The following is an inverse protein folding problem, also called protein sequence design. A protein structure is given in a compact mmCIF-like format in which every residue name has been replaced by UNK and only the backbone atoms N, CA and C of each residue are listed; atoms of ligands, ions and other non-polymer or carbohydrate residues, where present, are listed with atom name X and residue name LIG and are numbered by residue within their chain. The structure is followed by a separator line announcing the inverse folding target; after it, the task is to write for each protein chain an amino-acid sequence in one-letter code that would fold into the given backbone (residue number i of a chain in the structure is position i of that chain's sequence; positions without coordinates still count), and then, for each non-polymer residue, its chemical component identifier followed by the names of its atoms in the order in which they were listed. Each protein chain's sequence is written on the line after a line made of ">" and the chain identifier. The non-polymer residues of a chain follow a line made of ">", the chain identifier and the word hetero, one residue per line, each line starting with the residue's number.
data_IF_480898139821
#
_entry.id   IF_480898139821
#
_cell.length_a   1.000
_cell.length_b   1.000
_cell.length_c   1.000
_cell.angle_alpha   90.00
_cell.angle_beta   90.00
_cell.angle_gamma   90.00
#
_symmetry.space_group_name_H-M   'P 1'
#
loop_
_entity.id
_entity.type
_entity.pdbx_description
1 polymer ?
#
# COMPACT_ATOMS: atom_id res chain seq x y z
N UNK A 1 11.93 15.18 -15.57
CA UNK A 1 11.44 14.54 -14.48
C UNK A 1 9.60 13.97 -14.87
N UNK A 2 8.50 15.15 -15.31
CA UNK A 2 7.39 14.99 -15.25
C UNK A 2 6.97 13.00 -16.66
N UNK A 3 8.34 13.47 -17.05
CA UNK A 3 7.95 12.77 -18.33
C UNK A 3 8.71 11.47 -18.34
N UNK A 4 9.35 10.66 -17.17
CA UNK A 4 9.82 10.05 -16.78
C UNK A 4 9.03 9.17 -16.12
N UNK A 5 8.17 10.17 -15.02
CA UNK A 5 7.11 9.63 -14.10
C UNK A 5 5.90 8.82 -15.48
N UNK A 6 5.66 9.75 -16.43
CA UNK A 6 4.39 9.09 -16.96
C UNK A 6 4.42 8.20 -17.80
N UNK A 7 6.34 7.46 -18.01
CA UNK A 7 6.28 6.62 -18.92
C UNK A 7 6.40 5.02 -18.06
N UNK A 8 6.55 5.50 -16.29
CA UNK A 8 7.04 4.43 -15.41
C UNK A 8 5.48 4.10 -15.16
N UNK A 9 4.27 5.20 -14.96
CA UNK A 9 3.14 4.82 -15.10
C UNK A 9 2.63 4.01 -15.94
N UNK A 10 2.67 4.25 -17.10
CA UNK A 10 2.13 3.37 -18.46
C UNK A 10 2.86 2.13 -18.15
N UNK A 11 4.11 2.05 -17.62
CA UNK A 11 4.60 0.34 -17.82
C UNK A 11 3.83 0.24 -16.41
N UNK A 12 4.01 0.43 -15.13
CA UNK A 12 2.62 0.08 -14.35
C UNK A 12 1.69 -0.88 -14.64
N UNK A 13 1.04 0.63 -16.02
CA UNK A 13 -0.32 -0.50 -15.96
C UNK A 13 -0.58 -0.98 -17.11
N UNK A 14 0.42 -1.21 -17.96
CA UNK A 14 0.33 -2.24 -19.21
C UNK A 14 0.63 -3.78 -18.52
N UNK A 15 2.21 -3.53 -17.63
CA UNK A 15 2.54 -4.90 -16.54
C UNK A 15 1.23 -5.06 -15.71
N UNK A 16 0.49 -4.60 -15.38
CA UNK A 16 -0.76 -5.04 -14.28
C UNK A 16 -1.58 -5.68 -15.19
N UNK A 17 -2.26 -4.92 -15.82
CA UNK A 17 -3.08 -5.60 -17.20
C UNK A 17 -2.83 -6.66 -18.01
N UNK A 18 -1.19 -6.84 -18.29
CA UNK A 18 -0.87 -8.37 -19.19
C UNK A 18 -1.05 -9.13 -18.17
N UNK A 19 -0.88 -9.35 -16.70
CA UNK A 19 -0.76 -10.26 -15.89
C UNK A 19 -2.19 -11.24 -16.54
N UNK A 20 -3.38 -10.62 -16.72
CA UNK A 20 -4.57 -11.31 -17.34
C UNK A 20 -4.39 -12.32 -18.66
N UNK A 21 -3.14 -12.09 -19.34
CA UNK A 21 -3.13 -12.87 -20.87
C UNK A 21 -1.90 -13.31 -20.95
N UNK A 22 -1.25 -13.36 -19.75
CA UNK A 22 0.21 -14.28 -19.75
C UNK A 22 0.35 -14.63 -18.25
N UNK A 23 0.66 -16.15 -18.21
CA UNK A 23 0.82 -17.09 -17.22
C UNK A 23 2.08 -16.38 -16.44
N UNK A 24 3.17 -15.80 -17.18
CA UNK A 24 4.38 -15.67 -16.98
C UNK A 24 4.28 -14.04 -16.32
N UNK A 25 3.66 -13.31 -17.04
CA UNK A 25 3.73 -11.82 -16.18
C UNK A 25 3.19 -12.04 -15.27
N UNK A 26 1.79 -12.99 -14.65
CA UNK A 26 1.32 -13.12 -13.72
C UNK A 26 2.27 -13.75 -12.62
N UNK A 27 2.84 -14.84 -13.28
CA UNK A 27 3.92 -14.99 -11.88
C UNK A 27 5.24 -14.15 -11.64
N UNK A 28 5.18 -13.60 -12.02
CA UNK A 28 6.29 -11.79 -11.82
C UNK A 28 5.49 -10.77 -10.89
N UNK A 29 4.06 -11.04 -11.52
CA UNK A 29 3.20 -10.05 -10.76
C UNK A 29 3.34 -10.03 -9.06
N UNK A 30 2.97 -11.63 -9.33
CA UNK A 30 2.83 -12.24 -7.98
C UNK A 30 4.06 -11.78 -6.85
N UNK A 31 4.85 -12.51 -7.22
CA UNK A 31 5.92 -12.22 -6.88
C UNK A 31 7.15 -10.74 -6.64
N UNK A 32 6.20 -9.68 -6.94
CA UNK A 32 6.94 -8.26 -6.93
C UNK A 32 5.69 -7.99 -6.24
N UNK A 33 4.67 -7.02 -6.92
CA UNK A 33 3.40 -5.94 -6.31
C UNK A 33 2.62 -6.94 -5.63
N UNK A 34 2.14 -8.15 -6.26
CA UNK A 34 1.33 -8.81 -5.65
C UNK A 34 1.32 -9.03 -4.17
N UNK A 35 2.84 -10.19 -4.07
CA UNK A 35 3.64 -9.95 -2.81
C UNK A 35 3.13 -8.83 -1.61
N UNK A 36 3.31 -7.71 -2.17
CA UNK A 36 3.36 -6.33 -1.16
C UNK A 36 2.03 -6.27 -1.12
N UNK A 37 0.64 -6.43 -1.98
CA UNK A 37 -0.40 -6.44 -1.59
C UNK A 37 -1.28 -7.82 -0.88
N UNK A 38 -0.41 -8.56 -1.08
CA UNK A 38 -1.12 -9.37 -0.41
C UNK A 38 -0.09 -9.53 1.43
N UNK A 39 0.91 -8.92 1.46
CA UNK A 39 1.27 -8.89 2.74
C UNK A 39 0.76 -7.36 3.24
N UNK A 40 0.68 -6.77 2.27
CA UNK A 40 -0.43 -5.75 3.06
C UNK A 40 -2.19 -5.91 3.41
N UNK A 41 -2.85 -6.91 2.47
CA UNK A 41 -3.37 -7.37 3.16
C UNK A 41 -3.60 -8.46 4.34
N UNK A 42 -2.67 -8.91 4.81
CA UNK A 42 -2.26 -10.06 5.65
C UNK A 42 -2.35 -8.91 7.05
N UNK A 43 -1.33 -8.40 6.78
CA UNK A 43 -0.89 -7.22 7.61
C UNK A 43 -1.45 -5.92 8.13
N UNK A 44 -2.33 -5.92 6.97
CA UNK A 44 -3.31 -4.43 6.67
C UNK A 44 -4.15 -4.40 7.76
N UNK A 45 -4.91 -5.55 8.88
CA UNK A 45 -5.62 -5.87 9.66
C UNK A 45 -5.20 -5.58 11.02
N UNK A 46 -3.70 -5.43 11.31
CA UNK A 46 -2.54 -5.36 12.27
C UNK A 46 -2.07 -3.85 12.22
N UNK A 47 -1.87 -3.44 11.42
CA UNK A 47 -1.41 -2.00 10.78
C UNK A 47 -2.21 -1.16 11.01
N UNK A 48 -3.64 -1.46 10.58
CA UNK A 48 -4.70 -0.38 10.69
C UNK A 48 -5.29 -0.51 12.53
N UNK A 49 -5.21 -1.67 12.81
CA UNK A 49 -5.27 -1.82 15.02
C UNK A 49 -4.09 -0.87 15.29
N UNK A 50 -2.72 -0.73 14.63
CA UNK A 50 -2.24 -0.14 15.27
C UNK A 50 -2.23 1.35 14.93
N UNK A 51 -2.74 1.94 13.86
CA UNK A 51 -3.21 3.05 13.53
C UNK A 51 -3.75 3.72 14.07
N UNK A 52 -5.39 3.24 14.33
CA UNK A 52 -6.32 3.50 14.96
C UNK A 52 -5.77 3.74 16.27
N UNK A 53 -5.04 2.39 17.32
CA UNK A 53 -4.82 3.01 18.48
C UNK A 53 -3.40 3.78 18.82
N UNK A 54 -3.21 4.29 17.93
CA UNK A 54 -2.11 5.68 17.61
C UNK A 54 -2.52 6.96 17.98
N UNK A 55 -3.37 6.89 17.01
CA UNK A 55 -4.66 7.66 16.76
C UNK A 55 -5.60 8.23 17.93
N UNK A 56 -6.08 6.88 18.70
CA UNK A 56 -6.51 7.44 19.46
C UNK A 56 -5.47 8.47 20.99
N UNK A 57 -4.59 7.28 21.34
CA UNK A 57 -3.66 7.57 21.87
C UNK A 57 -3.05 9.27 22.26
N UNK A 58 -2.90 9.37 20.63
CA UNK A 58 -2.60 11.12 20.20
C UNK A 58 -3.66 11.83 20.56
N UNK A 59 -4.57 11.71 20.02
CA UNK A 59 -6.46 12.22 20.86
C UNK A 59 -5.91 12.50 22.37
N UNK A 60 -5.98 11.69 23.04
CA UNK A 60 -6.26 11.26 24.37
C UNK A 60 -4.84 12.41 24.83
N UNK A 61 -3.96 12.21 24.79
CA UNK A 61 -2.97 12.94 25.15
C UNK A 61 -2.99 14.54 24.75
N UNK A 62 -3.95 14.98 23.87
CA UNK A 62 -4.22 15.84 23.03
C UNK A 62 -5.09 16.96 23.51
N UNK A 63 -6.30 15.87 24.12
CA UNK A 63 -7.12 16.37 25.16
C UNK A 63 -6.41 16.89 26.15
N UNK A 64 -5.41 15.87 27.14
CA UNK A 64 -4.72 16.45 28.09
C UNK A 64 -3.81 17.63 28.38
N UNK A 65 -3.34 17.25 27.36
CA UNK A 65 -2.53 18.77 27.17
C UNK A 65 -3.40 20.22 26.93
N UNK A 66 -4.38 19.67 26.21
CA UNK A 66 -5.07 21.04 26.70
C UNK A 66 -5.92 21.43 27.50
N UNK A 67 -6.00 20.42 28.20
CA UNK A 67 -6.42 20.80 29.97
C UNK A 67 -5.82 21.29 30.77
N UNK A 68 -4.61 21.04 30.87
CA UNK A 68 -3.72 21.82 31.28
C UNK A 68 -3.23 23.19 31.02
#
# INVERSE_FOLDING_TARGET
>A
MAVIIRFIFIFLIAFWVLRFFSSTVDYYWRHTIGAFFNWLGVNGDLMMKIIIGLSIAVTILFAIYKWY
#
